data_IF_993788723328
#
_entry.id   IF_993788723328
#
_cell.length_a   1.000
_cell.length_b   1.000
_cell.length_c   1.000
_cell.angle_alpha   90.00
_cell.angle_beta   90.00
_cell.angle_gamma   90.00
#
_symmetry.space_group_name_H-M   'P 1'
#
loop_
_entity.id
_entity.type
_entity.pdbx_description
1 polymer ?
#
# COMPACT_ATOMS: atom_id res chain seq x y z
N UNK A 1 16.38 -10.92 34.91
CA UNK A 1 16.20 -11.18 33.42
C UNK A 1 14.96 -11.09 32.97
N UNK A 2 14.98 -9.92 31.89
CA UNK A 2 13.59 -9.14 31.02
C UNK A 2 14.04 -10.53 29.60
N UNK A 3 13.19 -11.40 29.22
CA UNK A 3 13.57 -12.14 28.33
C UNK A 3 13.51 -11.39 27.23
N UNK A 4 14.62 -11.27 26.49
CA UNK A 4 15.65 -11.79 24.72
C UNK A 4 14.76 -11.06 23.94
N UNK A 5 13.26 -10.06 23.86
CA UNK A 5 12.33 -9.26 23.17
C UNK A 5 13.55 -8.30 22.58
N UNK A 6 14.88 -8.31 21.41
CA UNK A 6 15.51 -7.29 20.97
C UNK A 6 13.95 -6.29 20.45
N UNK A 7 14.63 -4.74 21.16
CA UNK A 7 13.15 -3.79 20.85
C UNK A 7 14.12 -3.92 19.25
N UNK A 8 13.33 -4.25 18.36
CA UNK A 8 13.05 -4.08 16.97
C UNK A 8 13.38 -2.18 16.65
N UNK A 9 14.38 -1.43 16.55
CA UNK A 9 14.81 -0.44 16.17
C UNK A 9 13.62 -0.17 15.34
N UNK A 10 12.96 1.02 15.18
CA UNK A 10 11.86 1.98 14.37
C UNK A 10 12.71 1.84 13.64
N UNK A 11 12.69 0.99 12.50
CA UNK A 11 13.56 1.31 11.09
C UNK A 11 12.71 2.16 10.27
N UNK A 12 13.26 3.32 10.24
CA UNK A 12 14.00 4.57 9.06
C UNK A 12 12.68 5.08 8.43
N UNK A 13 11.41 4.45 7.83
CA UNK A 13 10.78 5.17 7.02
C UNK A 13 9.24 5.23 7.02
N UNK A 14 8.83 6.44 7.17
CA UNK A 14 7.49 6.93 6.77
C UNK A 14 6.67 5.61 5.65
N UNK A 15 8.00 5.62 4.93
CA UNK A 15 7.57 4.76 3.16
C UNK A 15 6.83 3.57 3.58
N UNK A 16 7.77 2.93 4.28
CA UNK A 16 7.19 1.32 4.78
C UNK A 16 5.36 1.40 5.46
N UNK A 17 5.45 2.54 6.65
CA UNK A 17 4.30 2.73 7.47
C UNK A 17 3.45 3.12 6.66
N UNK A 18 3.22 3.89 5.39
CA UNK A 18 2.14 3.80 4.23
C UNK A 18 2.21 2.86 3.24
N UNK A 19 3.09 2.25 3.10
CA UNK A 19 2.97 0.84 1.73
C UNK A 19 2.60 0.01 2.82
N UNK A 20 2.46 -0.53 4.01
CA UNK A 20 1.84 -1.23 4.82
C UNK A 20 0.69 -1.17 4.66
N UNK A 21 0.05 0.19 5.51
CA UNK A 21 -1.23 0.66 4.95
C UNK A 21 -2.13 0.52 3.58
N UNK A 22 -1.62 0.68 2.78
CA UNK A 22 -2.15 0.44 1.70
C UNK A 22 -2.45 -0.62 1.12
N UNK A 23 -1.10 -1.61 1.33
CA UNK A 23 -1.60 -3.28 1.71
C UNK A 23 -2.64 -4.07 2.47
N UNK A 24 -2.34 -3.51 3.34
CA UNK A 24 -3.52 -3.51 4.75
C UNK A 24 -5.36 -3.16 3.78
N UNK A 25 -5.10 -1.94 3.26
CA UNK A 25 -6.81 -1.23 3.10
C UNK A 25 -6.99 -2.26 1.79
N UNK A 26 -5.99 -2.71 0.42
CA UNK A 26 -6.55 -3.58 -0.21
C UNK A 26 -6.51 -4.77 -0.03
N UNK A 27 -6.19 -5.55 0.79
CA UNK A 27 -6.68 -6.61 1.58
C UNK A 27 -8.01 -6.59 2.09
N UNK A 28 -8.29 -5.69 2.94
CA UNK A 28 -9.88 -5.44 3.32
C UNK A 28 -10.78 -5.19 2.28
N UNK A 29 -10.34 -5.18 1.49
CA UNK A 29 -11.06 -4.75 -0.03
C UNK A 29 -12.51 -5.29 0.15
N UNK A 30 -12.82 -6.26 0.26
CA UNK A 30 -13.93 -7.25 0.14
C UNK A 30 -14.82 -6.73 1.80
N UNK A 31 -14.06 -6.79 3.15
CA UNK A 31 -15.15 -6.22 3.84
C UNK A 31 -15.21 -4.70 3.99
N UNK A 32 -14.82 -4.02 3.22
CA UNK A 32 -14.85 -2.44 3.45
C UNK A 32 -15.74 -2.46 1.99
N UNK A 33 -15.97 -3.26 1.22
CA UNK A 33 -17.42 -3.24 0.29
C UNK A 33 -18.26 -3.59 1.06
N UNK A 34 -18.53 -4.81 2.15
CA UNK A 34 -19.54 -5.48 2.55
C UNK A 34 -20.15 -4.53 3.64
N UNK A 35 -19.26 -3.40 4.31
CA UNK A 35 -19.56 -2.55 5.37
C UNK A 35 -20.35 -2.11 4.59
N UNK A 36 -20.16 -0.68 3.48
CA UNK A 36 -20.74 -0.03 2.62
C UNK A 36 -21.88 -0.54 2.37
N UNK A 37 -22.12 -1.74 1.73
CA UNK A 37 -23.42 -2.27 1.44
C UNK A 37 -24.60 -3.03 2.37
N UNK A 38 -23.73 -3.31 3.58
CA UNK A 38 -24.77 -3.77 4.53
C UNK A 38 -25.95 -2.70 5.21
N UNK A 39 -27.19 -3.88 5.29
CA UNK A 39 -28.08 -3.17 5.98
C UNK A 39 -27.82 -2.39 7.08
N UNK A 40 -26.78 -3.22 7.82
CA UNK A 40 -26.63 -1.84 9.40
C UNK A 40 -26.13 -0.48 8.88
N UNK A 41 -25.36 -0.48 7.82
CA UNK A 41 -24.93 0.59 7.05
C UNK A 41 -26.18 1.66 6.60
N UNK A 42 -26.92 0.54 5.50
CA UNK A 42 -27.80 1.46 4.58
C UNK A 42 -28.84 2.36 5.13
N UNK A 43 -29.25 1.76 6.17
CA UNK A 43 -30.41 1.86 7.20
C UNK A 43 -30.10 2.83 7.97
N UNK A 44 -28.91 3.40 8.35
CA UNK A 44 -28.75 4.84 8.88
C UNK A 44 -29.11 5.98 8.52
N UNK A 45 -29.63 6.63 9.51
CA UNK A 45 -29.69 8.71 9.30
C UNK A 45 -28.31 9.17 8.57
N UNK A 46 -27.04 8.62 9.13
CA UNK A 46 -25.78 9.34 8.46
C UNK A 46 -25.83 8.77 7.04
N UNK A 47 -26.17 7.55 6.89
CA UNK A 47 -26.21 7.07 4.99
C UNK A 47 -26.60 8.41 4.25
N UNK A 48 -27.83 8.77 4.96
CA UNK A 48 -28.58 9.82 4.19
C UNK A 48 -27.91 10.92 3.65
N UNK A 49 -26.70 11.51 4.12
CA UNK A 49 -26.06 12.77 4.43
C UNK A 49 -25.20 12.52 3.15
N UNK A 50 -25.41 13.92 2.60
CA UNK A 50 -24.75 13.87 0.74
C UNK A 50 -23.20 13.57 1.08
N UNK A 51 -22.30 13.92 2.23
CA UNK A 51 -21.30 13.34 2.72
C UNK A 51 -20.85 12.18 2.75
N UNK A 52 -22.10 11.37 3.44
CA UNK A 52 -22.25 10.13 3.42
C UNK A 52 -22.20 9.04 2.18
N UNK A 53 -22.46 9.46 0.90
CA UNK A 53 -23.12 9.21 -0.34
C UNK A 53 -21.67 8.84 -0.81
N UNK A 54 -21.05 9.88 -1.08
CA UNK A 54 -19.54 9.61 -1.76
C UNK A 54 -18.70 8.88 -1.58
N UNK A 55 -18.64 8.12 -0.14
CA UNK A 55 -17.87 7.17 0.14
C UNK A 55 -17.64 5.76 -0.29
N UNK A 56 -19.12 5.59 -0.08
CA UNK A 56 -19.58 4.42 -1.13
C UNK A 56 -19.38 4.61 -2.71
N UNK A 57 -18.79 5.71 -3.68
CA UNK A 57 -19.46 5.93 -4.68
C UNK A 57 -17.67 5.69 -5.38
N UNK A 58 -16.37 5.70 -4.39
CA UNK A 58 -15.44 5.98 -4.28
C UNK A 58 -14.90 4.36 -4.28
N UNK A 59 -15.93 3.64 -3.14
CA UNK A 59 -15.66 2.41 -2.75
C UNK A 59 -15.96 1.57 -3.57
N UNK A 60 -16.87 1.71 -4.04
CA UNK A 60 -17.66 0.39 -5.16
C UNK A 60 -17.54 0.40 -6.21
N UNK A 61 -16.75 2.02 -6.80
CA UNK A 61 -15.97 1.86 -8.08
C UNK A 61 -15.15 1.07 -8.28
N UNK A 62 -14.51 0.53 -9.20
CA UNK A 62 -13.38 -0.40 -9.56
C UNK A 62 -12.03 0.04 -9.82
N UNK A 63 -12.36 1.23 -10.28
CA UNK A 63 -11.07 2.33 -10.32
C UNK A 63 -10.37 2.95 -8.99
N UNK A 64 -10.84 3.34 -8.07
CA UNK A 64 -10.62 3.18 -7.11
C UNK A 64 -9.26 1.85 -6.59
N UNK A 65 -9.56 0.55 -6.47
CA UNK A 65 -9.20 -0.12 -6.37
C UNK A 65 -8.16 -0.74 -7.56
N UNK A 66 -8.26 -0.20 -8.69
CA UNK A 66 -7.47 -0.84 -9.84
C UNK A 66 -6.44 0.32 -9.20
N UNK A 67 -6.73 1.63 -8.98
CA UNK A 67 -5.47 2.50 -8.81
C UNK A 67 -4.69 1.99 -7.71
N UNK A 68 -5.03 1.92 -6.51
CA UNK A 68 -4.25 1.16 -5.26
C UNK A 68 -3.64 0.01 -5.97
N UNK A 69 -3.87 -0.99 -6.23
CA UNK A 69 -3.16 -1.98 -6.52
C UNK A 69 -2.03 -1.47 -7.44
N UNK A 70 -1.98 -0.94 -8.40
CA UNK A 70 -1.07 -0.08 -9.42
C UNK A 70 -0.06 0.77 -8.31
N UNK A 71 -0.42 1.53 -7.37
CA UNK A 71 -0.06 2.12 -6.32
C UNK A 71 1.21 1.70 -5.36
N UNK A 72 0.95 -0.10 -5.03
CA UNK A 72 1.06 -1.09 -4.45
C UNK A 72 2.25 -1.52 -5.49
N UNK A 73 1.76 -1.87 -6.32
CA UNK A 73 2.95 -2.66 -7.19
C UNK A 73 4.04 -1.64 -7.51
N UNK A 74 4.05 -0.07 -7.34
CA UNK A 74 4.74 0.90 -7.69
C UNK A 74 5.74 0.82 -6.39
N UNK A 75 4.97 1.12 -5.30
CA UNK A 75 5.72 1.27 -3.94
C UNK A 75 6.32 -0.63 -3.58
N UNK A 76 6.02 -1.52 -4.16
CA UNK A 76 7.11 -2.62 -3.79
C UNK A 76 8.53 -2.11 -4.35
N UNK A 77 8.66 -2.01 -5.42
CA UNK A 77 9.78 -1.72 -5.98
C UNK A 77 10.67 -0.87 -5.76
N UNK A 78 9.87 0.56 -5.46
CA UNK A 78 10.64 1.42 -4.47
C UNK A 78 11.13 1.01 -3.29
N UNK A 79 10.42 0.38 -2.38
CA UNK A 79 10.95 -0.44 -1.04
C UNK A 79 11.94 -1.52 -1.36
N UNK A 80 11.97 -2.11 -1.96
CA UNK A 80 13.15 -3.42 -2.62
C UNK A 80 14.25 -2.45 -2.76
N UNK A 81 14.42 -1.73 -3.46
CA UNK A 81 15.59 -0.75 -3.72
C UNK A 81 16.06 0.04 -1.98
N UNK A 82 14.69 0.75 -1.15
CA UNK A 82 14.94 0.95 -0.03
C UNK A 82 15.69 -0.17 0.71
N UNK A 83 14.96 -0.96 0.95
CA UNK A 83 15.54 -1.94 2.05
C UNK A 83 17.40 -2.62 1.37
N UNK A 84 17.54 -2.62 0.17
CA UNK A 84 18.81 -2.88 -0.21
C UNK A 84 19.78 -1.64 0.68
N UNK A 85 19.55 -0.61 0.26
CA UNK A 85 20.30 0.82 0.90
C UNK A 85 20.26 0.97 2.13
N UNK A 86 19.37 0.69 2.92
CA UNK A 86 19.17 0.21 4.33
C UNK A 86 19.96 -0.97 4.95
N UNK A 87 20.40 -1.96 4.00
CA UNK A 87 21.09 -2.93 4.44
C UNK A 87 22.32 -2.76 5.64
N UNK A 88 22.90 -3.27 6.03
CA UNK A 88 24.00 -3.24 6.87
C UNK A 88 25.14 -3.70 6.33
N UNK A 89 24.91 -4.24 5.29
CA UNK A 89 26.45 -4.51 4.80
C UNK A 89 25.78 -3.99 3.39
N UNK A 90 26.97 -2.53 2.96
CA UNK A 90 27.09 -1.75 2.33
C UNK A 90 27.04 -2.28 0.72
N UNK A 91 26.01 -2.38 0.20
CA UNK A 91 25.97 -2.28 -1.68
C UNK A 91 26.75 -1.98 -2.22
N UNK A 92 27.35 -2.56 -2.64
CA UNK A 92 27.87 -1.69 -4.11
C UNK A 92 27.28 -0.78 -4.33
N UNK A 93 27.82 0.45 -5.30
CA UNK A 93 26.73 0.97 -5.86
C UNK A 93 25.57 0.52 -7.36
N UNK A 94 26.76 -0.46 -7.99
CA UNK A 94 26.57 -1.13 -9.24
C UNK A 94 25.39 -1.99 -8.72
N UNK A 95 25.26 -2.90 -7.47
CA UNK A 95 23.85 -3.43 -7.23
C UNK A 95 22.89 -2.02 -6.95
N UNK A 96 23.21 -0.90 -6.46
CA UNK A 96 22.15 -0.13 -6.19
C UNK A 96 21.25 0.23 -7.53
N UNK A 97 21.90 0.71 -8.40
CA UNK A 97 21.53 0.88 -9.84
C UNK A 97 21.02 0.26 -10.34
N UNK A 98 21.75 -0.82 -10.26
CA UNK A 98 20.67 -2.29 -11.25
C UNK A 98 19.55 -2.66 -10.36
N UNK A 99 18.89 -2.65 -9.30
CA UNK A 99 17.70 -2.05 -8.54
C UNK A 99 16.99 -1.39 -8.78
N UNK A 100 17.38 0.23 -8.63
CA UNK A 100 16.93 1.09 -9.58
C UNK A 100 16.25 0.82 -10.94
N UNK A 101 17.13 0.41 -11.80
CA UNK A 101 16.76 0.42 -13.31
C UNK A 101 16.01 -0.88 -13.44
N UNK A 102 15.62 -1.86 -12.82
CA UNK A 102 14.92 -2.35 -12.81
C UNK A 102 13.65 -2.00 -12.20
N UNK A 103 13.46 -1.36 -11.18
CA UNK A 103 12.34 -0.33 -10.80
C UNK A 103 11.63 0.21 -12.05
N UNK A 104 12.56 0.86 -12.64
CA UNK A 104 12.01 2.05 -13.64
C UNK A 104 11.63 1.61 -14.96
N UNK A 105 11.60 -0.03 -14.86
CA UNK A 105 11.67 -0.76 -16.23
C UNK A 105 10.45 -1.63 -15.78
N UNK A 106 10.24 -2.18 -14.74
CA UNK A 106 8.74 -2.54 -14.51
C UNK A 106 7.69 -1.34 -14.88
N UNK A 107 7.87 -0.44 -14.44
CA UNK A 107 7.11 0.75 -14.83
C UNK A 107 6.27 1.06 -15.91
N UNK A 108 7.71 0.68 -16.60
CA UNK A 108 7.55 0.95 -18.51
C UNK A 108 6.63 -0.35 -19.29
N UNK A 109 6.97 -1.45 -18.57
CA UNK A 109 6.51 -2.83 -19.21
C UNK A 109 4.99 -2.85 -18.66
N UNK A 110 4.03 -1.91 -17.78
CA UNK A 110 2.97 -2.08 -17.49
C UNK A 110 2.20 -0.70 -18.65
N UNK A 111 3.05 0.16 -18.57
CA UNK A 111 2.58 1.10 -19.70
C UNK A 111 2.16 0.74 -21.56
N UNK A 112 2.78 -0.87 -21.54
CA UNK A 112 2.97 -1.38 -23.02
C UNK A 112 1.93 -2.42 -23.11
N UNK A 113 1.14 -2.57 -22.09
CA UNK A 113 -0.19 -3.33 -22.06
C UNK A 113 -1.41 -3.37 -21.66
#
# INVERSE_FOLDING_TARGET
MNEGRKILRPGITRFATHFVAFESLCRAKANIIQMWTSRAYVNTDFSRQPLARRVPQIVLGKDFWNRAERIIDLLEHVVLVLKLVDGDSKPTMGFVYDAMDRAKVQRKVWDLL
#
